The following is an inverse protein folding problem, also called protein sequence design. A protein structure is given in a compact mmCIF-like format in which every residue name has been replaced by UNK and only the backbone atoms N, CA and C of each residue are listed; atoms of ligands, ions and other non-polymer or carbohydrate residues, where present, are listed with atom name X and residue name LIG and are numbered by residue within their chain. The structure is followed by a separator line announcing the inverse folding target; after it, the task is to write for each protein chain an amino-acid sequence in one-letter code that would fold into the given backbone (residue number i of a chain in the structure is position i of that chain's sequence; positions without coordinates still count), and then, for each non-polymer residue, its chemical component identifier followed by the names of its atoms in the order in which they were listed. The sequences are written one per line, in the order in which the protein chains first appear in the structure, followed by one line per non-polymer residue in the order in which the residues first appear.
data_IF_288801992430
#
_entry.id   IF_288801992430
#
_cell.length_a   1.000
_cell.length_b   1.000
_cell.length_c   1.000
_cell.angle_alpha   90.00
_cell.angle_beta   90.00
_cell.angle_gamma   90.00
#
_symmetry.space_group_name_H-M   'P 1'
#
loop_
_entity.id
_entity.type
_entity.pdbx_description
1 polymer ?
#
# COMPACT_ATOMS: atom_id res chain seq x y z
N UNK A 1 10.81 53.75 -7.36
CA UNK A 1 11.00 53.93 -7.01
C UNK A 1 10.79 52.80 -6.26
N UNK A 2 10.66 52.89 -4.95
CA UNK A 2 10.26 52.40 -4.82
C UNK A 2 9.47 52.11 -4.13
N UNK A 3 9.07 51.61 -4.12
CA UNK A 3 7.77 51.07 -3.53
C UNK A 3 7.74 49.84 -3.55
N UNK A 4 8.23 49.13 -2.65
CA UNK A 4 8.32 47.99 -2.06
C UNK A 4 7.01 47.90 -1.28
N UNK A 5 6.37 48.13 -1.27
CA UNK A 5 5.04 48.01 0.01
C UNK A 5 5.31 46.60 0.28
N UNK A 6 5.88 46.33 1.34
CA UNK A 6 6.19 45.04 2.01
C UNK A 6 5.12 44.54 2.43
N UNK A 7 3.93 45.06 2.35
CA UNK A 7 2.32 44.27 2.32
C UNK A 7 1.77 44.04 0.75
N UNK A 8 2.48 44.56 -0.16
CA UNK A 8 2.46 43.52 -1.54
C UNK A 8 3.29 42.50 -1.46
N UNK A 9 4.73 42.48 -0.79
CA UNK A 9 5.71 41.10 -0.87
C UNK A 9 5.25 40.17 -0.14
N UNK A 10 4.59 40.45 1.48
CA UNK A 10 4.03 39.72 1.92
C UNK A 10 2.68 38.70 1.49
N UNK A 11 2.14 39.20 0.75
CA UNK A 11 1.00 38.97 -0.44
C UNK A 11 1.20 37.76 -1.02
N UNK A 12 2.25 38.51 -2.15
CA UNK A 12 2.77 37.05 -2.70
C UNK A 12 3.61 36.22 -2.24
N UNK A 13 4.74 36.61 -1.05
CA UNK A 13 5.05 34.92 -0.37
C UNK A 13 3.25 34.50 0.19
N UNK A 14 2.65 34.36 0.07
CA UNK A 14 1.27 34.11 0.81
C UNK A 14 0.45 33.02 -0.29
N UNK A 15 0.45 33.90 -1.30
CA UNK A 15 0.68 33.28 -2.72
C UNK A 15 0.66 31.86 -2.97
N UNK A 16 2.13 31.92 -3.25
CA UNK A 16 2.90 31.35 -3.21
C UNK A 16 3.00 29.66 -2.37
N UNK A 17 3.00 29.88 -1.27
CA UNK A 17 2.31 28.94 -0.15
C UNK A 17 1.27 28.28 -0.12
N UNK A 18 0.67 29.06 -0.50
CA UNK A 18 -0.86 27.61 -0.77
C UNK A 18 -0.96 27.78 -1.93
N UNK A 19 0.21 27.43 -3.04
CA UNK A 19 0.11 27.02 -4.30
C UNK A 19 0.86 25.56 -3.86
N UNK A 20 1.36 25.21 -2.87
CA UNK A 20 2.19 24.21 -2.45
C UNK A 20 1.24 23.13 -1.78
N UNK A 21 0.32 23.46 -1.18
CA UNK A 21 -0.71 22.63 -0.87
C UNK A 21 -1.55 22.49 -1.81
N UNK A 22 -1.41 22.04 -2.55
CA UNK A 22 -2.32 21.46 -3.95
C UNK A 22 -1.50 20.24 -4.38
N UNK A 23 -0.39 20.12 -4.37
CA UNK A 23 0.84 18.73 -4.96
C UNK A 23 0.13 17.56 -3.58
N UNK A 24 -0.72 17.03 -4.44
CA UNK A 24 -1.07 15.94 -3.42
C UNK A 24 -0.09 14.70 -3.63
N UNK A 25 0.94 14.63 -3.42
CA UNK A 25 1.69 13.46 -3.13
C UNK A 25 1.28 12.63 -2.49
N UNK A 26 1.12 11.27 -2.91
CA UNK A 26 -0.06 9.96 -2.26
C UNK A 26 0.76 9.83 -0.87
N UNK A 27 2.33 9.54 -1.11
CA UNK A 27 2.92 9.25 0.57
C UNK A 27 3.80 10.07 0.48
N UNK A 28 3.43 10.83 0.99
CA UNK A 28 4.45 11.56 2.12
C UNK A 28 5.33 11.49 3.34
N UNK A 29 4.18 11.07 4.29
CA UNK A 29 4.83 10.18 5.58
C UNK A 29 4.97 9.14 5.28
N UNK A 30 6.14 9.08 6.46
CA UNK A 30 6.58 7.22 6.64
C UNK A 30 5.89 6.36 6.57
N UNK A 31 4.96 6.45 7.29
CA UNK A 31 3.90 5.78 7.98
C UNK A 31 2.99 4.92 6.03
N UNK A 32 3.02 5.71 5.16
CA UNK A 32 2.87 5.27 3.56
C UNK A 32 3.43 5.04 2.63
N UNK A 33 4.90 5.46 3.14
CA UNK A 33 6.07 4.96 2.60
C UNK A 33 6.72 3.53 3.29
N UNK A 34 5.93 3.26 4.62
CA UNK A 34 6.24 1.83 5.06
C UNK A 34 5.61 0.60 4.92
N UNK A 35 4.06 1.24 4.97
CA UNK A 35 2.94 0.55 3.89
C UNK A 35 3.31 0.19 2.56
N UNK A 36 3.88 0.69 1.75
CA UNK A 36 3.90 0.80 0.28
C UNK A 36 5.61 -0.36 0.17
N UNK A 37 6.04 -0.16 1.36
CA UNK A 37 7.02 -1.29 0.86
C UNK A 37 7.00 -2.78 1.43
N UNK A 38 6.17 -2.91 2.61
CA UNK A 38 5.70 -3.95 2.88
C UNK A 38 4.57 -4.68 1.96
N UNK A 39 3.93 -3.72 1.78
CA UNK A 39 3.23 -4.77 0.31
C UNK A 39 4.14 -5.21 -1.15
N UNK A 40 5.61 -4.32 -0.95
CA UNK A 40 6.08 -4.94 -2.00
C UNK A 40 6.81 -6.00 -1.75
N UNK A 41 7.27 -6.19 -0.32
CA UNK A 41 7.69 -7.36 -0.24
C UNK A 41 6.99 -8.53 -0.19
N UNK A 42 5.75 -8.11 0.70
CA UNK A 42 5.08 -9.00 0.35
C UNK A 42 4.65 -9.89 -0.61
N UNK A 43 4.40 -8.99 -1.60
CA UNK A 43 3.83 -9.64 -3.16
C UNK A 43 5.46 -10.27 -3.65
N UNK A 44 6.33 -9.62 -3.31
CA UNK A 44 7.52 -10.84 -3.42
C UNK A 44 7.92 -12.21 -3.16
N UNK A 45 7.86 -11.94 -1.85
CA UNK A 45 7.69 -13.20 -1.26
C UNK A 45 6.37 -14.43 -1.86
N UNK A 46 5.25 -13.69 -2.12
CA UNK A 46 4.11 -14.30 -2.43
C UNK A 46 4.97 -14.85 -3.97
N UNK A 47 4.67 -14.87 -4.80
CA UNK A 47 5.94 -14.89 -6.18
C UNK A 47 6.83 -16.14 -5.90
N UNK A 48 7.28 -16.26 -5.06
CA UNK A 48 8.41 -17.44 -4.67
C UNK A 48 7.64 -18.54 -4.52
N UNK A 49 6.07 -18.52 -4.27
CA UNK A 49 5.35 -19.87 -4.42
C UNK A 49 4.33 -19.76 -5.35
N UNK A 50 4.79 -20.82 -6.45
CA UNK A 50 4.39 -21.28 -7.38
C UNK A 50 2.73 -21.00 -7.69
N UNK A 51 2.05 -21.92 -6.59
CA UNK A 51 0.78 -22.39 -6.19
C UNK A 51 -0.08 -21.18 -5.69
N UNK A 52 0.85 -19.99 -5.92
CA UNK A 52 -0.14 -18.83 -5.53
C UNK A 52 -0.46 -18.03 -6.59
N UNK A 53 0.18 -18.55 -7.78
CA UNK A 53 0.49 -17.90 -9.23
C UNK A 53 -0.70 -18.31 -10.31
N UNK A 54 -1.05 -17.66 -10.95
CA UNK A 54 -2.65 -18.06 -11.98
C UNK A 54 -2.46 -19.64 -12.32
N UNK A 55 -3.99 -19.73 -12.19
CA UNK A 55 -5.20 -19.00 -12.11
C UNK A 55 -5.38 -18.54 -11.00
N UNK A 56 -4.27 -19.11 -9.62
CA UNK A 56 -5.06 -17.96 -8.63
C UNK A 56 -4.42 -16.42 -8.38
N UNK A 57 -5.15 -15.65 -7.86
CA UNK A 57 -5.18 -14.27 -7.99
C UNK A 57 -4.87 -13.93 -6.28
N UNK A 58 -3.82 -13.54 -5.75
CA UNK A 58 -3.81 -12.80 -4.14
C UNK A 58 -3.04 -11.66 -4.59
N UNK A 59 -3.89 -10.44 -4.21
CA UNK A 59 -3.66 -9.11 -3.89
C UNK A 59 -3.35 -8.70 -2.70
N UNK A 60 -2.19 -7.83 -2.46
CA UNK A 60 -2.08 -7.36 -1.01
C UNK A 60 -2.44 -5.96 -1.19
N UNK A 61 -2.55 -5.35 -0.21
CA UNK A 61 -2.85 -3.91 0.38
C UNK A 61 -2.31 -4.10 1.95
N UNK A 62 -1.51 -2.79 2.13
CA UNK A 62 -0.91 -2.11 3.79
C UNK A 62 -1.66 -1.10 3.76
N UNK A 63 -1.93 -1.01 4.96
CA UNK A 63 -2.47 0.45 5.87
C UNK A 63 -1.56 0.10 7.42
N UNK A 64 -1.59 1.25 7.67
CA UNK A 64 -0.84 1.32 8.88
C UNK A 64 -0.16 0.10 9.62
N UNK A 65 0.63 -0.64 8.83
CA UNK A 65 1.20 -2.09 8.77
C UNK A 65 0.23 -3.61 8.88
N UNK A 66 -1.15 -3.29 8.80
CA UNK A 66 -1.88 -4.00 8.69
C UNK A 66 -2.00 -4.41 7.16
N UNK A 67 -1.36 -5.73 6.77
CA UNK A 67 -1.72 -6.38 5.35
C UNK A 67 -3.17 -7.07 5.45
N UNK A 68 -3.72 -6.44 3.78
CA UNK A 68 -4.67 -6.80 3.40
C UNK A 68 -4.90 -8.43 2.46
N UNK A 69 -4.92 -9.23 2.63
CA UNK A 69 -5.39 -9.92 1.72
C UNK A 69 -6.19 -9.86 0.71
N UNK A 70 -6.19 -10.02 -0.25
CA UNK A 70 -7.85 -9.87 -0.89
C UNK A 70 -7.35 -11.46 -2.26
N UNK A 71 -8.47 -11.87 -2.91
CA UNK A 71 -8.27 -12.70 -4.26
C UNK A 71 -9.20 -13.97 -4.23
N UNK A 72 -8.62 -15.02 -4.81
CA UNK A 72 -9.32 -15.99 -4.93
C UNK A 72 -8.01 -17.20 -5.33
N UNK A 73 -8.07 -17.37 -4.57
CA UNK A 73 -6.98 -19.40 -4.59
C UNK A 73 -8.01 -20.90 -4.96
N UNK A 74 -7.64 -21.73 -5.22
CA UNK A 74 -8.45 -23.10 -5.04
C UNK A 74 -8.43 -24.15 -3.90
N UNK A 75 -7.61 -23.49 -3.10
CA UNK A 75 -7.74 -24.24 -2.08
C UNK A 75 -7.50 -23.24 -0.69
N UNK A 76 -7.72 -23.97 0.80
CA UNK A 76 -7.39 -23.44 1.73
C UNK A 76 -6.07 -23.43 2.22
N UNK A 77 -5.48 -24.55 1.52
CA UNK A 77 -3.76 -24.50 2.24
C UNK A 77 -3.08 -23.27 1.38
N UNK A 78 -3.72 -22.89 -0.06
CA UNK A 78 -3.31 -21.87 -0.40
C UNK A 78 -3.23 -20.77 0.12
N UNK A 79 -4.79 -20.48 1.20
CA UNK A 79 -5.22 -19.25 1.65
C UNK A 79 -4.55 -18.86 2.61
N UNK A 80 -4.04 -20.09 3.45
CA UNK A 80 -3.54 -20.63 4.70
C UNK A 80 -1.46 -19.99 4.27
N UNK A 81 -1.50 -20.67 3.17
CA UNK A 81 -0.12 -20.06 2.98
C UNK A 81 0.53 -18.70 2.81
N UNK A 82 -0.68 -18.35 1.68
CA UNK A 82 -0.75 -16.94 1.62
C UNK A 82 -0.22 -15.67 2.74
N UNK A 83 -1.76 -16.25 4.25
CA UNK A 83 -1.51 -15.51 5.07
C UNK A 83 -0.24 -15.76 5.92
N UNK A 84 0.48 -16.99 5.91
CA UNK A 84 2.14 -17.16 6.66
C UNK A 84 2.64 -16.85 6.08
N UNK A 85 2.65 -16.69 4.49
CA UNK A 85 3.94 -15.55 3.97
C UNK A 85 3.84 -14.05 4.59
N UNK A 86 2.64 -13.71 4.34
CA UNK A 86 2.75 -11.88 4.93
C UNK A 86 3.16 -12.02 6.43
N UNK A 87 2.57 -12.40 6.75
CA UNK A 87 3.04 -13.29 8.60
C UNK A 87 4.43 -12.69 8.46
N UNK A 88 5.03 -13.46 8.09
CA UNK A 88 6.62 -13.46 8.23
C UNK A 88 7.20 -12.62 7.82
N UNK A 89 6.59 -11.54 6.61
CA UNK A 89 7.31 -10.53 6.14
C UNK A 89 7.56 -9.39 7.36
N UNK A 90 8.75 -8.91 7.47
CA UNK A 90 9.38 -8.17 8.17
C UNK A 90 8.36 -6.39 8.37
N UNK A 91 7.84 -5.88 9.14
CA UNK A 91 7.36 -4.94 9.56
C UNK A 91 6.00 -5.49 9.47
N UNK A 92 5.48 -6.48 8.96
CA UNK A 92 3.92 -6.86 9.30
C UNK A 92 3.61 -7.05 10.83
N UNK A 93 2.17 -6.10 11.07
CA UNK A 93 1.73 -6.06 12.07
C UNK A 93 0.61 -7.19 12.54
N UNK A 94 -0.25 -6.64 11.99
CA UNK A 94 -1.34 -8.09 11.39
C UNK A 94 -1.54 -8.43 10.20
N UNK A 95 -2.36 -9.54 9.85
CA UNK A 95 -2.52 -9.54 8.73
C UNK A 95 -3.73 -10.36 8.49
N UNK A 96 -4.98 -9.60 7.83
CA UNK A 96 -6.50 -10.16 7.54
C UNK A 96 -6.54 -10.65 6.53
N UNK A 97 -7.16 -11.94 6.46
CA UNK A 97 -6.83 -12.58 5.26
C UNK A 97 -8.38 -12.55 4.62
N UNK A 98 -8.60 -11.97 3.65
CA UNK A 98 -9.91 -11.72 2.64
C UNK A 98 -9.88 -12.83 1.45
N UNK A 99 -8.99 -13.74 1.06
CA UNK A 99 -9.20 -14.24 -0.20
C UNK A 99 -10.24 -15.38 -0.26
N UNK A 100 -10.83 -15.61 -1.18
CA UNK A 100 -11.98 -16.36 -1.06
C UNK A 100 -11.55 -17.24 -2.01
N UNK A 101 -12.21 -18.38 -1.73
CA UNK A 101 -12.23 -19.99 -2.41
C UNK A 101 -12.73 -20.31 -3.73
N UNK A 102 -12.15 -20.30 -4.54
CA UNK A 102 -12.66 -20.45 -5.80
C UNK A 102 -13.00 -22.03 -6.10
N UNK A 103 -14.07 -22.23 -5.93
CA UNK A 103 -13.89 -23.82 -6.47
C UNK A 103 -14.59 -23.86 -8.08
N UNK A 104 -13.40 -24.16 -8.51
CA UNK A 104 -13.99 -24.12 -9.81
C UNK A 104 -14.24 -26.13 -9.87
N UNK A 105 -15.42 -25.89 -9.94
CA UNK A 105 -15.77 -27.50 -9.34
C UNK A 105 -16.70 -28.10 -10.44
N UNK A 106 -16.29 -28.87 -10.43
CA UNK A 106 -17.23 -29.40 -10.55
C UNK A 106 -17.11 -29.46 -11.26
#
# INVERSE_FOLDING_TARGET
MRNGNPLVLAFILMLVAALQGCVSSPCTSAECQSDAKITADVKEHLKAYRELSAPNRVDVETRGGVVYLTGQVISELQRDTAQRVAEQTPGVGQVVNSISLSYSGR
#
